data_IF_349279629358
#
_entry.id   IF_349279629358
#
_cell.length_a   1.000
_cell.length_b   1.000
_cell.length_c   1.000
_cell.angle_alpha   90.00
_cell.angle_beta   90.00
_cell.angle_gamma   90.00
#
_symmetry.space_group_name_H-M   'P 1'
#
loop_
_entity.id
_entity.type
_entity.pdbx_description
1 polymer ?
#
# COMPACT_ATOMS: atom_id res chain seq x y z
N UNK A 1 -13.65 -2.46 -25.92
CA UNK A 1 -12.88 -2.41 -25.51
C UNK A 1 -12.42 -3.20 -25.09
N UNK A 2 -10.81 -3.54 -24.96
CA UNK A 2 -10.79 -4.78 -24.14
C UNK A 2 -10.72 -4.34 -22.71
N UNK A 3 -10.64 -5.40 -21.73
CA UNK A 3 -10.34 -5.07 -20.09
C UNK A 3 -8.97 -4.01 -20.05
N UNK A 4 -8.43 -4.75 -20.34
CA UNK A 4 -6.82 -3.84 -20.32
C UNK A 4 -6.48 -2.42 -20.81
N UNK A 5 -6.96 -2.29 -22.18
CA UNK A 5 -7.30 -0.82 -22.26
C UNK A 5 -8.25 -0.38 -21.43
N UNK A 6 -9.24 -0.58 -21.22
CA UNK A 6 -10.24 0.20 -19.95
C UNK A 6 -9.62 0.53 -18.90
N UNK A 7 -8.62 -0.56 -18.39
CA UNK A 7 -8.38 0.13 -16.97
C UNK A 7 -7.18 0.74 -17.27
N UNK A 8 -6.52 0.81 -18.33
CA UNK A 8 -5.26 1.97 -18.81
C UNK A 8 -5.40 3.07 -18.94
N UNK A 9 -6.59 3.05 -19.67
CA UNK A 9 -7.45 4.85 -20.02
C UNK A 9 -8.02 5.26 -18.98
N UNK A 10 -9.06 4.35 -18.15
CA UNK A 10 -8.89 4.82 -16.89
C UNK A 10 -7.96 5.27 -16.02
N UNK A 11 -6.90 4.72 -15.77
CA UNK A 11 -5.53 5.46 -14.94
C UNK A 11 -6.09 4.58 -13.80
N UNK A 12 -5.95 3.14 -13.81
CA UNK A 12 -6.10 2.24 -12.39
C UNK A 12 -4.56 2.17 -12.16
N UNK A 13 -4.12 1.79 -11.11
CA UNK A 13 -2.87 2.24 -10.38
C UNK A 13 -3.48 0.65 -8.89
N UNK A 14 -1.86 -0.35 -8.45
CA UNK A 14 -2.68 -1.00 -7.65
C UNK A 14 -2.66 0.08 -6.18
N UNK A 15 -3.86 -0.16 -5.79
CA UNK A 15 -4.53 0.96 -4.80
C UNK A 15 -3.63 0.47 -3.32
N UNK A 16 -3.43 -1.07 -3.26
CA UNK A 16 -2.94 -1.59 -1.87
C UNK A 16 -1.26 -0.70 -1.46
N UNK A 17 -0.76 0.76 -2.15
CA UNK A 17 0.28 1.14 -1.79
C UNK A 17 1.04 1.50 -2.56
N UNK A 18 2.29 0.72 -3.52
CA UNK A 18 2.85 1.28 -4.37
C UNK A 18 2.88 1.96 -5.77
N UNK A 19 1.44 2.04 -6.09
CA UNK A 19 0.66 2.39 -7.08
C UNK A 19 1.24 1.92 -8.58
N UNK A 20 1.93 0.39 -8.62
CA UNK A 20 2.00 0.51 -10.01
C UNK A 20 0.38 -0.20 -10.83
N UNK A 21 1.34 0.65 -12.34
CA UNK A 21 0.11 0.63 -12.73
C UNK A 21 -0.21 -0.84 -13.49
N UNK A 22 -1.84 -1.00 -13.46
CA UNK A 22 -2.21 -2.37 -13.02
C UNK A 22 -2.43 -2.70 -14.80
N UNK A 23 -2.81 -2.39 -15.57
CA UNK A 23 -2.29 -2.63 -16.74
C UNK A 23 -1.19 -2.98 -17.26
N UNK A 24 0.06 -3.09 -16.68
CA UNK A 24 1.04 -3.44 -17.17
C UNK A 24 1.59 -4.44 -16.17
N UNK A 25 1.14 -4.42 -15.18
CA UNK A 25 0.94 -6.35 -14.03
C UNK A 25 0.20 -7.09 -14.91
N UNK A 26 -0.96 -6.69 -15.37
CA UNK A 26 -2.31 -7.98 -16.02
C UNK A 26 -1.72 -7.66 -17.58
N UNK A 27 -0.65 -7.15 -18.27
CA UNK A 27 -0.03 -7.86 -19.39
C UNK A 27 0.75 -8.88 -19.47
N UNK A 28 0.19 -9.87 -18.75
CA UNK A 28 0.83 -11.17 -18.96
C UNK A 28 0.41 -12.30 -18.49
N UNK A 29 0.48 -13.59 -18.55
CA UNK A 29 -0.28 -14.86 -18.63
C UNK A 29 0.48 -15.30 -16.89
N UNK A 30 -0.69 -15.81 -16.63
CA UNK A 30 -0.53 -16.20 -15.08
C UNK A 30 -1.13 -18.11 -15.07
N UNK A 31 -0.35 -19.12 -14.07
CA UNK A 31 -1.08 -20.00 -13.62
C UNK A 31 -2.09 -20.00 -12.98
N UNK A 32 -1.83 -18.92 -11.73
CA UNK A 32 -2.81 -18.47 -10.27
C UNK A 32 -2.87 -17.12 -10.54
N UNK A 33 -4.16 -16.67 -10.22
CA UNK A 33 -4.87 -15.26 -9.69
C UNK A 33 -5.13 -15.43 -8.74
N UNK A 34 -4.36 -14.27 -7.78
CA UNK A 34 -4.89 -14.14 -6.65
C UNK A 34 -5.07 -12.82 -5.89
N UNK A 35 -6.62 -12.70 -5.21
CA UNK A 35 -7.17 -11.38 -4.77
C UNK A 35 -6.25 -11.36 -3.18
N UNK A 36 -5.80 -10.65 -2.91
CA UNK A 36 -5.56 -10.08 -1.72
C UNK A 36 -6.23 -8.80 -0.79
N UNK A 37 -7.07 -9.94 -0.40
CA UNK A 37 -8.37 -9.66 0.79
C UNK A 37 -8.10 -9.65 2.09
N UNK A 38 -6.51 -9.72 2.33
CA UNK A 38 -5.96 -9.76 4.05
C UNK A 38 -6.16 -8.38 4.50
N UNK A 39 -5.90 -7.49 3.90
CA UNK A 39 -5.79 -5.75 4.89
C UNK A 39 -5.49 -6.34 6.10
N UNK A 40 -3.83 -6.00 6.01
CA UNK A 40 -2.51 -6.34 6.85
C UNK A 40 -2.83 -5.27 7.95
N UNK A 41 -2.70 -3.81 7.29
CA UNK A 41 -2.67 -2.79 8.28
C UNK A 41 -3.46 -2.39 9.44
N UNK A 42 -3.32 -2.48 10.64
CA UNK A 42 -4.14 -2.07 11.54
C UNK A 42 -5.24 -1.44 11.56
N UNK A 43 -5.83 -0.87 12.01
CA UNK A 43 -6.94 0.34 11.96
C UNK A 43 -7.81 -0.05 10.50
N UNK A 44 -7.07 -0.21 9.21
CA UNK A 44 -7.98 0.22 7.92
C UNK A 44 -8.71 -0.92 7.86
N UNK A 45 -10.07 -0.57 7.21
CA UNK A 45 -11.40 -1.28 7.02
C UNK A 45 -12.01 -1.41 5.27
N UNK A 46 -10.89 -0.40 4.81
CA UNK A 46 -11.20 -0.27 3.85
C UNK A 46 -11.92 -1.22 2.60
N UNK A 47 -11.03 -2.02 2.52
CA UNK A 47 -10.93 -3.48 1.61
C UNK A 47 -12.34 -4.11 2.28
N UNK A 48 -12.39 -4.46 3.69
CA UNK A 48 -13.15 -5.08 4.67
C UNK A 48 -14.81 -4.23 4.35
N UNK A 49 -14.76 -2.94 3.67
CA UNK A 49 -15.77 -2.30 3.60
C UNK A 49 -16.26 -2.70 1.74
N UNK A 50 -15.31 -2.67 0.98
CA UNK A 50 -15.61 -2.82 -0.25
C UNK A 50 -16.53 -4.32 -0.49
N UNK A 51 -15.59 -5.87 0.49
CA UNK A 51 -15.64 -6.82 0.11
C UNK A 51 -17.23 -7.33 0.62
N UNK A 52 -18.20 -6.40 1.53
CA UNK A 52 -19.19 -6.41 2.08
C UNK A 52 -20.05 -5.81 1.07
N UNK A 53 -19.88 -4.26 0.44
CA UNK A 53 -20.94 -3.99 -0.42
C UNK A 53 -20.85 -3.67 -1.48
N UNK A 54 -19.32 -4.00 -1.97
CA UNK A 54 -19.27 -4.16 -3.48
C UNK A 54 -18.55 -6.11 -4.16
N UNK A 55 -19.25 -7.09 -3.28
CA UNK A 55 -18.71 -8.32 -3.59
C UNK A 55 -19.28 -9.07 -4.89
N UNK A 56 -20.33 -8.28 -5.40
CA UNK A 56 -20.70 -9.08 -6.88
C UNK A 56 -19.76 -8.37 -7.88
N UNK A 57 -19.61 -7.14 -7.74
CA UNK A 57 -18.72 -5.97 -8.74
C UNK A 57 -17.41 -6.97 -8.42
N UNK A 58 -16.96 -7.49 -7.13
CA UNK A 58 -15.33 -7.53 -6.93
C UNK A 58 -15.54 -8.99 -7.83
N UNK A 59 -16.58 -9.92 -7.33
CA UNK A 59 -16.08 -11.33 -8.03
C UNK A 59 -16.24 -11.39 -9.42
N UNK A 60 -17.31 -10.87 -10.30
CA UNK A 60 -17.57 -9.87 -11.68
C UNK A 60 -15.80 -9.99 -12.31
N UNK A 61 -15.66 -8.77 -11.78
CA UNK A 61 -13.90 -8.59 -12.17
C UNK A 61 -12.97 -9.34 -12.52
N UNK A 62 -13.32 -10.39 -11.08
CA UNK A 62 -12.49 -11.42 -10.77
C UNK A 62 -12.65 -12.48 -11.98
N UNK A 63 -13.83 -12.74 -12.59
CA UNK A 63 -13.42 -13.75 -13.60
C UNK A 63 -13.15 -13.71 -15.01
N UNK A 64 -13.39 -11.75 -15.04
CA UNK A 64 -12.95 -10.91 -16.29
C UNK A 64 -11.47 -11.38 -16.31
N UNK A 65 -10.87 -10.47 -15.20
CA UNK A 65 -9.51 -10.59 -15.06
C UNK A 65 -8.76 -12.31 -14.90
N UNK A 66 -9.24 -13.04 -14.43
CA UNK A 66 -9.08 -14.30 -14.87
C UNK A 66 -8.94 -14.81 -15.69
N UNK A 67 -10.12 -14.64 -16.70
CA UNK A 67 -9.74 -15.38 -18.35
C UNK A 67 -9.09 -14.78 -18.80
N UNK A 68 -8.57 -13.16 -18.64
CA UNK A 68 -7.77 -12.31 -19.49
C UNK A 68 -6.04 -12.69 -19.31
N UNK A 69 -6.04 -13.52 -18.19
CA UNK A 69 -4.81 -13.79 -17.40
C UNK A 69 -4.57 -15.50 -18.06
N UNK A 70 -5.75 -16.08 -18.56
CA UNK A 70 -5.93 -17.67 -18.26
C UNK A 70 -5.29 -18.68 -17.18
N UNK A 71 -5.78 -17.33 -16.24
CA UNK A 71 -5.37 -18.34 -15.42
C UNK A 71 -6.08 -19.81 -14.65
N UNK A 72 -5.67 -20.60 -13.96
CA UNK A 72 -6.11 -22.24 -13.99
C UNK A 72 -7.14 -21.85 -12.64
N UNK A 73 -6.28 -21.34 -12.01
CA UNK A 73 -6.94 -21.22 -10.90
C UNK A 73 -6.94 -19.69 -9.90
N UNK A 74 -8.22 -19.08 -9.60
CA UNK A 74 -8.36 -18.26 -9.15
C UNK A 74 -8.42 -17.84 -7.60
N UNK A 75 -8.13 -17.30 -6.73
CA UNK A 75 -7.86 -17.46 -5.17
C UNK A 75 -8.41 -16.00 -4.60
N UNK A 76 -9.29 -16.12 -3.49
CA UNK A 76 -9.49 -14.52 -2.70
C UNK A 76 -8.86 -15.30 -1.53
N UNK A 77 -7.73 -14.61 -0.99
CA UNK A 77 -6.84 -15.00 -0.31
C UNK A 77 -7.47 -14.38 1.01
N UNK A 78 -8.07 -14.14 2.32
CA UNK A 78 -8.61 -13.37 3.15
C UNK A 78 -8.32 -13.78 4.57
N UNK A 79 -8.54 -13.07 5.81
CA UNK A 79 -8.24 -13.88 6.65
C UNK A 79 -9.28 -14.41 7.70
N UNK A 80 -9.31 -15.98 8.10
CA UNK A 80 -10.37 -16.35 8.33
C UNK A 80 -11.20 -15.69 9.91
N UNK A 81 -10.74 -14.66 10.29
CA UNK A 81 -11.39 -13.83 11.31
C UNK A 81 -12.59 -12.77 10.32
N UNK A 82 -12.31 -13.20 8.99
CA UNK A 82 -13.64 -11.77 8.53
C UNK A 82 -14.43 -12.65 7.95
N UNK A 83 -15.47 -12.85 9.09
CA UNK A 83 -16.86 -13.76 8.65
C UNK A 83 -17.86 -13.47 8.18
N UNK A 84 -17.96 -11.87 7.66
CA UNK A 84 -18.77 -10.80 7.34
C UNK A 84 -18.12 -10.77 5.79
N UNK A 85 -17.12 -10.56 5.23
CA UNK A 85 -16.43 -10.30 4.57
C UNK A 85 -16.46 -11.55 3.14
N UNK A 86 -16.31 -12.76 4.07
CA UNK A 86 -15.93 -14.62 3.53
C UNK A 86 -17.44 -14.58 3.24
N UNK A 87 -18.84 -14.83 4.02
CA UNK A 87 -19.93 -14.33 3.89
C UNK A 87 -20.32 -13.99 1.91
N UNK A 88 -20.42 -12.66 2.43
CA UNK A 88 -20.59 -11.73 1.23
C UNK A 88 -20.19 -12.28 0.31
N UNK A 89 -18.53 -12.74 0.32
CA UNK A 89 -18.06 -13.08 -0.61
C UNK A 89 -18.49 -14.50 -1.78
N UNK A 90 -18.86 -15.38 -0.69
CA UNK A 90 -18.88 -16.72 -1.02
C UNK A 90 -20.35 -16.46 -1.44
N UNK A 91 -20.94 -16.00 -1.34
CA UNK A 91 -22.27 -15.16 -1.32
C UNK A 91 -22.33 -14.81 -3.06
N UNK A 92 -21.49 -14.49 -3.30
CA UNK A 92 -21.35 -13.48 -4.58
C UNK A 92 -20.47 -14.95 -5.63
N UNK A 93 -19.70 -15.50 -5.40
CA UNK A 93 -19.29 -16.50 -5.92
C UNK A 93 -20.07 -17.17 -6.34
N UNK A 94 -20.96 -17.79 -5.32
CA UNK A 94 -22.61 -18.74 -5.64
C UNK A 94 -23.04 -18.54 -6.69
N UNK A 95 -23.41 -16.85 -6.64
CA UNK A 95 -24.88 -16.58 -7.62
C UNK A 95 -23.81 -16.17 -9.04
N UNK A 96 -22.52 -15.76 -9.31
CA UNK A 96 -22.17 -16.00 -10.58
C UNK A 96 -21.43 -17.15 -11.20
N UNK A 97 -21.63 -18.34 -10.50
CA UNK A 97 -21.31 -19.54 -10.61
C UNK A 97 -19.72 -19.64 -10.88
N UNK A 98 -19.26 -18.60 -10.35
CA UNK A 98 -17.86 -18.26 -10.27
C UNK A 98 -16.37 -19.49 -10.36
N UNK A 99 -15.91 -19.67 -11.11
CA UNK A 99 -14.80 -20.54 -10.25
C UNK A 99 -13.44 -19.91 -9.46
N UNK A 100 -14.27 -19.49 -8.34
CA UNK A 100 -12.70 -18.68 -7.67
C UNK A 100 -13.25 -19.27 -6.26
N UNK A 101 -12.19 -19.97 -5.40
CA UNK A 101 -11.73 -20.04 -4.32
C UNK A 101 -11.51 -19.51 -2.91
N UNK A 102 -12.16 -19.12 -1.85
CA UNK A 102 -11.87 -18.46 -0.67
C UNK A 102 -10.50 -19.63 -0.33
N UNK A 103 -9.12 -19.11 0.15
CA UNK A 103 -8.10 -19.38 0.63
C UNK A 103 -8.49 -18.46 2.22
N UNK A 104 -8.99 -19.10 3.85
CA UNK A 104 -8.55 -18.75 4.54
C UNK A 104 -7.12 -18.68 5.46
N UNK A 105 -6.67 -17.56 5.35
CA UNK A 105 -5.42 -17.49 6.29
C UNK A 105 -5.77 -17.02 7.78
N UNK A 106 -4.45 -17.34 8.19
CA UNK A 106 -4.48 -16.86 9.79
C UNK A 106 -3.78 -15.45 10.10
N UNK A 107 -4.57 -14.77 11.36
CA UNK A 107 -4.22 -13.42 11.47
C UNK A 107 -3.00 -13.35 11.75
N UNK A 108 -2.27 -13.19 11.04
CA UNK A 108 -1.04 -12.38 11.40
C UNK A 108 -0.38 -11.25 10.76
N UNK A 109 0.84 -10.82 11.06
CA UNK A 109 1.77 -9.81 9.76
C UNK A 109 2.69 -9.47 9.62
N UNK A 110 3.65 -9.31 8.72
CA UNK A 110 2.28 -8.84 6.95
C UNK A 110 1.97 -10.12 6.65
N UNK A 111 0.77 -10.53 6.65
CA UNK A 111 -0.01 -11.66 5.82
C UNK A 111 0.18 -11.15 4.35
N UNK A 112 -0.51 -9.70 4.14
CA UNK A 112 -0.75 -8.83 2.98
C UNK A 112 0.46 -8.76 2.26
N UNK A 113 1.62 -9.10 2.82
CA UNK A 113 2.64 -8.99 1.63
C UNK A 113 2.63 -10.12 0.52
N UNK A 114 2.72 -9.43 -0.17
CA UNK A 114 2.84 -9.84 -1.57
C UNK A 114 3.62 -11.87 -1.74
N UNK A 115 4.43 -11.65 -1.36
CA UNK A 115 5.46 -12.49 -1.69
C UNK A 115 4.94 -13.86 -0.13
N UNK A 116 4.66 -13.24 1.05
CA UNK A 116 3.70 -13.76 1.52
C UNK A 116 2.89 -14.92 1.59
N UNK A 117 1.89 -13.81 0.35
CA UNK A 117 0.54 -14.47 0.10
C UNK A 117 0.92 -15.11 -0.68
N UNK A 118 1.77 -15.25 -1.53
CA UNK A 118 1.78 -16.29 -2.77
C UNK A 118 2.46 -17.71 -2.14
N UNK A 119 2.72 -17.56 -0.83
CA UNK A 119 3.91 -18.73 -0.65
C UNK A 119 2.68 -19.35 0.61
N UNK A 120 1.93 -18.62 0.82
CA UNK A 120 0.58 -19.18 2.18
C UNK A 120 -0.37 -20.16 1.11
N UNK A 121 -0.35 -19.34 -0.01
CA UNK A 121 -1.78 -19.74 -1.06
C UNK A 121 -1.11 -20.95 -1.93
N UNK A 122 0.22 -20.92 -2.49
CA UNK A 122 0.39 -21.63 -3.36
C UNK A 122 1.52 -22.99 -2.97
N UNK A 123 2.51 -21.95 -1.98
CA UNK A 123 3.21 -22.77 -1.88
C UNK A 123 4.91 -22.58 -2.64
N UNK A 124 4.38 -21.91 -3.61
CA UNK A 124 5.56 -21.42 -4.58
C UNK A 124 6.16 -20.22 -4.04
N UNK A 125 7.72 -20.06 -4.17
CA UNK A 125 8.60 -19.15 -3.62
C UNK A 125 9.01 -18.32 -4.87
N UNK A 126 8.97 -17.13 -4.32
CA UNK A 126 9.54 -15.65 -5.03
C UNK A 126 11.19 -15.67 -4.95
N UNK A 127 11.62 -15.63 -6.23
CA UNK A 127 12.88 -15.39 -6.16
C UNK A 127 13.60 -14.77 -5.35
N UNK A 128 15.01 -14.00 -4.98
CA UNK A 128 15.51 -13.26 -4.38
C UNK A 128 15.76 -11.93 -5.62
N UNK A 129 15.11 -10.78 -5.43
CA UNK A 129 14.81 -9.93 -6.70
C UNK A 129 13.74 -10.49 -7.57
N UNK A 130 12.90 -11.44 -7.52
CA UNK A 130 11.83 -11.59 -8.57
C UNK A 130 10.76 -10.99 -8.06
N UNK A 131 9.02 -11.49 -9.21
CA UNK A 131 8.20 -10.55 -8.88
C UNK A 131 7.54 -12.13 -8.73
N UNK A 132 6.14 -11.56 -8.03
CA UNK A 132 5.03 -13.23 -8.51
C UNK A 132 5.08 -13.52 -9.75
N UNK A 133 5.19 -12.97 -10.58
CA UNK A 133 4.66 -13.80 -11.97
C UNK A 133 6.30 -14.37 -12.58
N UNK A 134 7.22 -14.75 -11.70
CA UNK A 134 8.17 -15.28 -12.43
C UNK A 134 7.96 -17.06 -11.91
N UNK A 135 7.09 -17.11 -10.60
CA UNK A 135 6.50 -18.29 -10.26
C UNK A 135 4.49 -18.38 -10.64
N UNK A 136 4.26 -17.60 -11.76
CA UNK A 136 3.23 -17.92 -12.56
C UNK A 136 2.21 -17.07 -11.93
N UNK A 137 2.69 -16.45 -10.86
CA UNK A 137 1.43 -15.81 -9.67
C UNK A 137 1.29 -14.46 -10.45
N UNK A 138 -0.45 -13.79 -10.34
CA UNK A 138 -0.36 -12.38 -10.29
C UNK A 138 -1.28 -12.11 -9.19
N UNK A 139 -0.98 -11.37 -8.21
CA UNK A 139 -1.98 -10.82 -7.23
C UNK A 139 -2.49 -9.46 -6.84
N UNK A 140 -3.50 -9.49 -6.80
CA UNK A 140 -4.21 -7.81 -6.98
C UNK A 140 -5.07 -7.26 -5.57
N UNK A 141 -5.20 -6.45 -4.84
CA UNK A 141 -5.58 -6.18 -4.17
C UNK A 141 -6.87 -5.52 -4.41
N UNK A 142 -7.95 -6.04 -3.22
CA UNK A 142 -9.43 -5.88 -3.57
C UNK A 142 -9.84 -3.80 -4.14
N UNK A 143 -8.80 -3.22 -3.56
CA UNK A 143 -9.40 -1.62 -4.05
C UNK A 143 -8.90 -1.78 -5.22
N UNK A 144 -8.10 -2.11 -5.91
CA UNK A 144 -7.61 -2.59 -7.57
C UNK A 144 -8.50 -3.31 -8.15
N UNK A 145 -8.96 -4.80 -7.92
CA UNK A 145 -10.12 -5.05 -8.55
C UNK A 145 -11.47 -4.34 -8.15
N UNK A 146 -11.75 -2.97 -7.61
CA UNK A 146 -13.35 -2.49 -7.47
C UNK A 146 -13.40 -1.37 -8.76
N UNK A 147 -11.95 -0.47 -8.87
CA UNK A 147 -11.33 0.42 -9.47
C UNK A 147 -11.39 -0.33 -10.96
N UNK A 148 -10.68 -1.23 -11.28
CA UNK A 148 -11.06 -1.87 -12.50
C UNK A 148 -12.32 -2.27 -12.44
N UNK A 149 -13.23 -2.49 -12.29
CA UNK A 149 -14.72 -2.92 -12.19
C UNK A 149 -15.20 -1.25 -12.94
N UNK A 150 -15.13 -0.72 -11.59
CA UNK A 150 -15.36 0.85 -12.44
C UNK A 150 -15.07 1.29 -13.68
N UNK A 151 -13.84 1.10 -14.07
CA UNK A 151 -13.31 0.97 -15.86
C UNK A 151 -13.72 0.19 -16.81
N UNK A 152 -14.53 -0.65 -15.99
CA UNK A 152 -15.36 -1.50 -17.24
C UNK A 152 -16.86 -1.06 -17.47
N UNK A 153 -17.13 -0.04 -16.26
CA UNK A 153 -18.57 0.63 -16.67
C UNK A 153 -18.11 1.99 -17.03
N UNK A 154 -16.50 2.24 -17.94
CA UNK A 154 -16.48 3.72 -18.25
C UNK A 154 -16.08 4.81 -17.54
N UNK A 155 -15.76 4.17 -16.00
CA UNK A 155 -15.75 5.46 -15.06
C UNK A 155 -14.36 5.19 -14.55
N UNK A 156 -13.58 6.20 -14.70
CA UNK A 156 -11.79 6.50 -14.28
C UNK A 156 -11.75 6.55 -12.66
N UNK A 157 -10.96 5.99 -12.60
CA UNK A 157 -10.08 6.20 -11.14
C UNK A 157 -10.44 7.61 -10.28
N UNK A 158 -11.39 8.19 -9.77
CA UNK A 158 -11.20 9.82 -9.55
C UNK A 158 -11.81 9.73 -8.30
N UNK A 159 -12.10 8.37 -7.89
CA UNK A 159 -12.63 8.48 -5.90
C UNK A 159 -11.85 7.45 -5.27
N UNK A 160 -11.62 7.72 -3.74
CA UNK A 160 -11.23 6.48 -2.97
C UNK A 160 -12.00 6.57 -2.28
N UNK A 161 -12.21 5.39 -1.70
CA UNK A 161 -12.75 5.11 -0.02
C UNK A 161 -11.59 4.77 0.91
N UNK A 162 -11.48 5.52 1.76
CA UNK A 162 -10.77 5.71 3.10
C UNK A 162 -11.11 5.52 4.35
N UNK A 163 -10.05 5.03 4.75
CA UNK A 163 -10.67 4.65 6.34
C UNK A 163 -10.08 6.19 7.11
N UNK A 164 -10.85 6.85 7.50
CA UNK A 164 -10.73 7.72 8.38
C UNK A 164 -11.01 7.52 10.31
N UNK A 165 -9.86 7.22 10.91
CA UNK A 165 -10.08 6.55 12.06
C UNK A 165 -9.10 7.10 13.14
N UNK A 166 -8.92 6.66 14.23
CA UNK A 166 -7.68 7.09 15.11
C UNK A 166 -8.78 8.32 16.52
N UNK A 167 -8.12 9.11 17.23
CA UNK A 167 -8.61 10.68 17.42
C UNK A 167 -9.05 11.30 16.76
N UNK A 168 -10.44 10.67 16.10
CA UNK A 168 -11.83 12.15 15.56
C UNK A 168 -12.98 11.57 16.13
N UNK A 169 -13.91 12.45 16.13
CA UNK A 169 -14.95 12.09 16.80
C UNK A 169 -15.96 10.54 16.07
N UNK A 170 -16.21 10.63 14.79
CA UNK A 170 -16.37 10.02 14.00
C UNK A 170 -15.95 8.85 13.06
N UNK A 171 -15.31 8.00 13.70
CA UNK A 171 -14.70 6.97 12.28
C UNK A 171 -15.36 6.76 11.86
N UNK A 172 -14.59 6.94 10.97
CA UNK A 172 -16.20 6.30 8.86
C UNK A 172 -15.12 6.10 7.99
N UNK A 173 -15.94 5.14 6.91
CA UNK A 173 -15.47 5.11 5.49
C UNK A 173 -16.04 6.41 4.86
N UNK A 174 -14.83 7.35 4.42
CA UNK A 174 -15.73 7.97 3.32
C UNK A 174 -14.62 7.70 2.00
N UNK A 175 -15.90 7.94 1.29
CA UNK A 175 -15.51 8.09 -0.34
C UNK A 175 -15.37 9.80 -0.51
N UNK A 176 -14.01 9.89 -1.13
CA UNK A 176 -13.70 11.18 -1.33
C UNK A 176 -12.92 11.21 -2.88
N UNK A 177 -12.91 12.56 -3.58
CA UNK A 177 -12.04 12.59 -5.03
C UNK A 177 -10.84 12.80 -4.31
N UNK A 178 -10.10 12.10 -5.55
CA UNK A 178 -8.66 12.41 -5.78
C UNK A 178 -8.53 14.08 -5.68
N UNK A 179 -7.64 14.08 -4.84
CA UNK A 179 -7.13 15.71 -4.71
C UNK A 179 -7.66 16.35 -3.54
N UNK A 180 -8.80 15.76 -3.20
CA UNK A 180 -9.60 16.41 -1.17
C UNK A 180 -8.66 16.44 -0.41
N UNK A 181 -8.40 17.60 -0.01
CA UNK A 181 -7.51 17.76 1.00
C UNK A 181 -7.95 16.98 2.38
N UNK A 182 -6.95 16.32 3.08
CA UNK A 182 -6.72 15.54 4.05
C UNK A 182 -7.53 15.93 5.33
N UNK A 183 -7.58 17.46 5.42
CA UNK A 183 -8.31 18.06 6.70
C UNK A 183 -10.17 17.90 6.09
N UNK A 184 -10.41 18.01 5.36
CA UNK A 184 -11.55 17.72 4.86
C UNK A 184 -12.35 16.66 5.11
N UNK A 185 -11.32 15.07 5.42
CA UNK A 185 -11.79 13.95 5.48
C UNK A 185 -11.49 13.91 6.72
N UNK A 186 -10.79 14.59 7.66
CA UNK A 186 -11.08 14.54 9.33
C UNK A 186 -11.94 15.43 9.61
N UNK A 187 -12.45 16.55 8.83
CA UNK A 187 -13.49 17.37 9.23
C UNK A 187 -15.20 16.77 9.13
N UNK A 188 -15.04 15.82 7.80
CA UNK A 188 -16.04 14.42 7.47
C UNK A 188 -16.32 13.45 8.61
N UNK A 189 -15.29 13.08 9.15
CA UNK A 189 -15.17 12.43 10.56
C UNK A 189 -15.17 13.23 11.48
N UNK A 190 -16.17 14.37 11.82
CA UNK A 190 -16.15 15.41 12.68
C UNK A 190 -15.13 15.67 13.42
N UNK A 191 -14.37 15.88 12.94
CA UNK A 191 -13.32 16.59 13.33
C UNK A 191 -12.12 15.66 14.07
N UNK A 192 -11.32 16.44 14.90
CA UNK A 192 -10.21 15.67 15.62
C UNK A 192 -10.87 15.35 17.51
N UNK A 193 -10.70 14.76 18.11
CA UNK A 193 -11.34 14.35 19.50
C UNK A 193 -10.18 14.98 20.25
N UNK A 194 -9.31 15.11 19.73
CA UNK A 194 -7.68 15.84 20.80
C UNK A 194 -7.32 17.11 19.78
N UNK A 195 -6.42 18.16 20.49
CA UNK A 195 -6.30 19.17 19.81
C UNK A 195 -4.34 18.92 19.98
N UNK A 196 -3.81 17.86 20.25
CA UNK A 196 -2.65 17.78 19.81
C UNK A 196 -2.39 15.99 19.40
N UNK A 197 -2.33 16.20 17.75
CA UNK A 197 -2.27 15.14 17.12
C UNK A 197 -1.53 15.17 15.65
N UNK A 198 -0.45 13.97 15.47
CA UNK A 198 -0.26 13.85 14.13
C UNK A 198 -1.09 12.84 13.43
N UNK A 199 -1.10 13.35 11.74
CA UNK A 199 -1.83 12.95 10.73
C UNK A 199 -0.88 11.95 9.95
N UNK A 200 -1.77 10.47 10.42
CA UNK A 200 -0.84 9.56 9.42
C UNK A 200 -1.61 8.90 8.09
N UNK A 201 -1.21 9.26 6.45
CA UNK A 201 -1.91 8.83 5.55
C UNK A 201 -1.14 7.00 5.54
N UNK A 202 -2.21 6.54 5.16
CA UNK A 202 -2.07 4.64 4.66
C UNK A 202 -2.30 4.08 6.36
N UNK A 203 -1.15 2.90 6.53
CA UNK A 203 -1.85 2.30 7.77
C UNK A 203 -0.82 2.89 8.55
N UNK A 204 -0.52 2.28 10.20
CA UNK A 204 -0.12 2.97 10.81
C UNK A 204 1.59 2.05 10.72
N UNK A 205 1.48 0.35 10.36
CA UNK A 205 2.85 0.50 10.05
C UNK A 205 3.68 0.73 8.88
N UNK A 206 2.99 0.95 7.73
CA UNK A 206 3.63 1.47 6.20
C UNK A 206 3.32 2.68 5.89
N UNK A 207 2.46 3.62 6.40
CA UNK A 207 2.24 4.97 6.43
C UNK A 207 3.17 5.78 6.11
N UNK A 208 2.66 6.79 6.06
CA UNK A 208 3.75 8.03 6.54
C UNK A 208 2.93 9.39 7.16
N UNK A 209 3.65 9.86 7.59
CA UNK A 209 2.95 11.34 8.89
C UNK A 209 3.42 12.55 8.06
N UNK A 210 2.16 13.19 7.91
CA UNK A 210 2.22 14.59 6.91
C UNK A 210 2.97 15.74 7.71
N UNK A 211 3.29 16.14 8.73
CA UNK A 211 3.69 17.12 9.57
C UNK A 211 4.50 18.03 8.55
N UNK A 212 5.49 17.42 8.20
CA UNK A 212 6.23 18.33 6.89
C UNK A 212 5.95 18.56 5.67
N UNK A 213 4.97 18.19 5.43
CA UNK A 213 4.59 17.94 3.90
C UNK A 213 3.83 19.57 3.41
N UNK A 214 4.16 20.16 2.41
CA UNK A 214 3.47 21.10 1.85
C UNK A 214 1.46 20.98 1.76
N UNK A 215 0.77 21.94 1.98
CA UNK A 215 -0.34 21.99 1.85
C UNK A 215 -1.44 21.22 0.18
N UNK A 216 -0.54 21.27 -0.38
CA UNK A 216 -0.90 20.62 -1.92
C UNK A 216 -0.69 19.68 -1.98
N UNK A 217 0.39 19.14 -1.27
CA UNK A 217 1.13 17.96 -1.12
C UNK A 217 -0.05 16.89 -0.21
N UNK A 218 -0.49 17.44 1.20
CA UNK A 218 -1.81 16.60 1.97
C UNK A 218 -2.89 16.78 1.71
N UNK A 219 -3.13 15.71 0.26
CA UNK A 219 -3.78 15.34 -0.62
C UNK A 219 -4.20 13.77 -0.72
N UNK A 220 -5.14 13.49 -1.05
CA UNK A 220 -6.03 12.53 -1.51
C UNK A 220 -5.30 11.60 -2.74
N UNK A 221 -4.64 11.16 -2.80
CA UNK A 221 -3.87 9.86 -3.82
C UNK A 221 -4.45 8.99 -4.34
N UNK A 222 -4.84 8.15 -5.18
CA UNK A 222 -4.84 6.59 -6.07
C UNK A 222 -4.05 5.99 -5.05
N UNK A 223 -3.24 6.09 -4.28
CA UNK A 223 -2.86 5.46 -3.52
C UNK A 223 -3.04 5.31 -1.98
N UNK A 224 -3.67 6.37 -1.92
CA UNK A 224 -4.17 6.34 -0.28
C UNK A 224 -5.47 5.68 0.45
N UNK A 225 -4.77 4.72 1.62
CA UNK A 225 -5.62 4.20 1.95
C UNK A 225 -6.89 4.19 3.55
N UNK A 226 -6.01 4.96 4.21
CA UNK A 226 -6.33 5.70 5.27
C UNK A 226 -6.13 7.14 5.73
N UNK A 227 -6.62 7.50 6.49
CA UNK A 227 -6.14 8.82 7.29
C UNK A 227 -6.38 8.70 8.62
N UNK A 228 -5.03 8.57 9.64
CA UNK A 228 -5.05 8.25 10.84
C UNK A 228 -5.01 9.39 12.02
N UNK A 229 -5.48 9.61 12.65
CA UNK A 229 -5.43 10.93 13.48
C UNK A 229 -4.92 10.14 14.88
N UNK A 230 -3.69 10.18 15.42
CA UNK A 230 -2.92 9.65 16.56
C UNK A 230 -2.46 11.05 17.48
N UNK A 231 -2.21 10.76 18.67
CA UNK A 231 -1.96 11.25 19.37
C UNK A 231 -0.28 11.25 19.39
N UNK A 232 0.47 12.92 19.81
CA UNK A 232 1.43 12.99 19.63
C UNK A 232 2.08 12.28 21.46
N UNK A 233 3.38 12.50 21.30
CA UNK A 233 4.54 11.96 22.66
C UNK A 233 4.12 10.18 22.48
N UNK A 234 2.98 9.67 22.05
CA UNK A 234 3.12 8.20 21.65
C UNK A 234 4.36 7.57 20.61
N UNK A 235 4.52 5.94 20.85
CA UNK A 235 5.24 5.63 20.11
C UNK A 235 5.43 5.89 18.67
N UNK A 236 4.25 5.77 18.04
CA UNK A 236 3.99 6.45 16.64
C UNK A 236 4.65 7.79 15.87
N UNK A 237 4.32 8.70 16.95
CA UNK A 237 5.23 9.60 16.56
C UNK A 237 7.38 9.56 16.46
N UNK A 238 7.73 8.96 17.73
CA UNK A 238 9.12 8.23 17.55
C UNK A 238 9.11 7.58 15.79
N UNK A 239 8.13 6.27 15.94
CA UNK A 239 8.48 5.65 14.85
C UNK A 239 8.42 6.26 13.19
N UNK A 240 7.27 7.58 12.91
CA UNK A 240 6.96 8.09 12.00
C UNK A 240 7.99 9.50 11.42
N UNK A 241 8.90 9.93 12.61
CA UNK A 241 9.63 10.64 12.73
C UNK A 241 10.81 10.69 11.34
N UNK A 242 10.67 11.90 11.10
CA UNK A 242 12.12 11.76 9.95
C UNK A 242 13.26 10.79 10.00
N UNK A 243 13.78 10.43 8.64
CA UNK A 243 15.16 9.77 9.48
C UNK A 243 16.35 10.81 8.76
N UNK A 244 17.16 9.96 9.87
CA UNK A 244 18.40 10.70 10.46
C UNK A 244 19.64 9.91 10.58
N UNK A 245 20.10 9.89 9.74
CA UNK A 245 21.57 8.99 9.75
C UNK A 245 22.43 8.73 10.83
N UNK A 246 23.13 10.11 11.06
CA UNK A 246 23.76 10.38 12.19
C UNK A 246 23.48 9.91 13.40
N UNK A 247 21.94 10.45 13.60
CA UNK A 247 20.93 10.04 14.82
C UNK A 247 21.08 8.40 15.10
N UNK A 248 21.09 7.58 14.03
CA UNK A 248 20.62 6.36 14.28
C UNK A 248 21.59 5.67 14.16
N UNK A 249 22.92 6.01 13.90
CA UNK A 249 24.00 5.48 13.95
C UNK A 249 24.75 5.93 15.49
N UNK A 250 24.48 6.84 15.94
CA UNK A 250 24.85 7.20 17.26
C UNK A 250 24.21 6.62 18.08
N UNK A 251 22.78 6.32 17.58
CA UNK A 251 21.79 5.38 18.62
C UNK A 251 22.36 3.68 18.54
N UNK A 252 22.58 3.69 17.39
CA UNK A 252 23.14 1.75 16.91
C UNK A 252 24.67 1.37 17.75
N UNK A 253 25.38 2.43 17.88
CA UNK A 253 26.16 2.51 18.44
C UNK A 253 26.67 2.14 20.27
N UNK A 254 25.76 2.80 20.57
CA UNK A 254 25.39 3.59 22.07
C UNK A 254 24.44 2.11 22.36
N UNK A 255 23.36 1.75 22.10
CA UNK A 255 22.20 0.51 22.33
C UNK A 255 22.28 -0.20 21.68
N UNK A 256 22.85 -0.36 20.52
CA UNK A 256 22.46 -2.29 19.65
C UNK A 256 23.09 -3.38 20.78
N UNK A 257 22.52 -4.37 21.08
CA UNK A 257 22.92 -5.70 21.91
C UNK A 257 23.48 -6.47 21.59
N UNK A 258 23.43 -6.21 19.83
CA UNK A 258 24.06 -7.04 18.96
C UNK A 258 23.24 -8.43 18.80
N UNK A 259 22.11 -8.92 18.97
CA UNK A 259 20.83 -10.01 19.14
C UNK A 259 20.74 -9.66 17.39
N UNK A 260 19.86 -11.06 16.94
CA UNK A 260 19.34 -10.88 16.09
C UNK A 260 17.70 -11.07 15.85
N UNK A 261 16.91 -10.50 16.25
CA UNK A 261 15.81 -10.09 16.38
C UNK A 261 15.23 -10.20 15.33
N UNK A 262 15.48 -8.77 14.84
CA UNK A 262 14.79 -7.96 13.65
C UNK A 262 14.76 -8.86 12.21
N UNK A 263 15.93 -10.09 12.68
CA UNK A 263 15.76 -10.84 11.32
C UNK A 263 15.24 -12.19 11.87
N UNK A 264 15.24 -12.88 12.73
CA UNK A 264 14.52 -13.71 12.99
C UNK A 264 12.69 -13.83 12.96
N UNK A 265 12.44 -12.49 13.22
CA UNK A 265 10.91 -12.10 12.92
C UNK A 265 10.70 -11.07 11.45
N UNK A 266 11.66 -10.91 10.40
CA UNK A 266 11.52 -10.14 9.42
C UNK A 266 11.14 -11.82 8.41
N UNK A 267 9.79 -10.81 7.47
CA UNK A 267 9.30 -12.37 6.95
C UNK A 267 9.97 -12.53 5.53
N UNK A 268 10.64 -11.33 5.05
CA UNK A 268 11.43 -11.95 3.79
C UNK A 268 12.58 -13.16 4.40
N UNK A 269 13.08 -12.89 5.21
CA UNK A 269 14.15 -13.87 5.92
C UNK A 269 13.58 -15.12 6.06
N UNK A 270 12.15 -15.11 6.97
CA UNK A 270 11.12 -16.42 7.23
C UNK A 270 11.19 -17.44 5.89
N UNK A 271 10.84 -16.63 4.61
CA UNK A 271 10.85 -17.09 3.65
C UNK A 271 11.95 -17.21 2.64
N UNK A 272 13.19 -17.60 3.98
CA UNK A 272 14.68 -17.59 3.36
C UNK A 272 15.21 -16.58 2.49
N UNK A 273 14.88 -15.87 2.26
CA UNK A 273 15.84 -14.68 1.36
C UNK A 273 17.12 -14.26 2.50
N UNK A 274 18.11 -13.42 1.88
CA UNK A 274 19.11 -13.01 2.65
C UNK A 274 18.81 -12.10 3.45
N UNK A 275 17.89 -11.39 3.27
CA UNK A 275 17.81 -9.74 3.94
C UNK A 275 17.76 -10.62 5.86
N UNK A 276 18.78 -9.74 6.34
CA UNK A 276 19.84 -9.73 7.79
C UNK A 276 18.80 -8.32 8.18
N UNK A 277 18.53 -7.74 8.76
CA UNK A 277 18.69 -6.49 9.12
C UNK A 277 19.59 -5.97 10.33
N UNK A 278 19.92 -7.33 11.48
CA UNK A 278 20.51 -6.62 12.35
C UNK A 278 21.99 -6.98 11.78
N UNK A 279 22.70 -7.78 10.46
CA UNK A 279 23.56 -7.23 10.09
C UNK A 279 23.84 -5.65 9.67
N UNK A 280 22.64 -5.30 8.83
CA UNK A 280 22.42 -3.84 8.29
C UNK A 280 23.22 -3.02 8.93
N UNK A 281 22.02 -3.40 10.16
CA UNK A 281 22.51 -2.12 11.39
C UNK A 281 23.35 -2.49 12.09
N UNK A 282 24.19 -3.40 12.35
CA UNK A 282 25.62 -3.64 12.58
C UNK A 282 26.50 -2.67 11.80
N UNK A 283 26.68 -3.04 10.64
CA UNK A 283 27.51 -2.19 9.17
C UNK A 283 27.18 -1.10 9.40
N UNK A 284 25.76 -0.72 9.39
CA UNK A 284 25.79 0.67 8.90
C UNK A 284 25.67 1.52 10.44
N UNK A 285 25.88 1.13 11.59
CA UNK A 285 26.63 1.58 12.78
C UNK A 285 28.09 2.20 12.31
N UNK A 286 28.94 1.31 11.96
CA UNK A 286 30.09 1.41 12.11
C UNK A 286 30.46 1.68 10.74
N UNK A 287 29.64 1.95 9.53
CA UNK A 287 30.41 2.84 8.20
C UNK A 287 30.63 4.10 8.62
N UNK A 288 31.56 5.06 8.11
CA UNK A 288 31.97 6.20 8.06
C UNK A 288 32.02 6.66 6.71
N UNK A 289 32.02 5.90 5.38
CA UNK A 289 32.44 6.33 4.10
C UNK A 289 30.31 5.41 3.59
N UNK A 290 29.68 6.35 3.09
CA UNK A 290 28.14 5.79 2.36
C UNK A 290 28.92 5.33 1.40
N UNK A 291 29.44 5.81 0.68
CA UNK A 291 30.38 5.13 -0.98
C UNK A 291 30.68 3.92 -0.89
N UNK A 292 31.47 3.39 0.16
CA UNK A 292 31.84 2.16 0.20
C UNK A 292 30.97 1.32 0.68
N UNK A 293 29.71 2.05 1.40
CA UNK A 293 28.80 0.15 1.55
C UNK A 293 28.35 0.06 0.31
N UNK A 294 27.85 0.41 -1.19
CA UNK A 294 27.82 -0.02 -1.91
C UNK A 294 28.34 -0.47 -3.21
N UNK A 295 29.99 -0.39 -2.81
CA UNK A 295 30.56 -1.03 -3.82
C UNK A 295 30.85 -2.37 -3.28
N UNK A 296 30.17 -3.16 -3.36
CA UNK A 296 30.25 -4.66 -3.39
C UNK A 296 29.56 -5.28 -2.00
N UNK A 297 28.77 -4.76 -1.04
CA UNK A 297 28.30 -5.25 0.42
C UNK A 297 27.09 -6.31 -0.10
N UNK A 298 27.33 -6.92 -0.03
CA UNK A 298 26.27 -7.62 -0.16
C UNK A 298 24.85 -7.73 1.03
N UNK A 299 25.63 -7.62 1.72
CA UNK A 299 24.62 -7.44 3.53
C UNK A 299 23.78 -6.15 3.24
N UNK A 300 24.66 -4.87 2.22
CA UNK A 300 23.82 -3.65 2.22
C UNK A 300 22.70 -4.05 0.88
N UNK A 301 23.10 -4.43 -0.20
CA UNK A 301 22.71 -4.57 -0.94
C UNK A 301 21.35 -5.52 -0.84
N UNK A 302 21.46 -6.53 0.29
CA UNK A 302 20.06 -7.36 0.52
C UNK A 302 19.04 -6.39 1.42
N UNK A 303 19.36 -5.16 1.50
CA UNK A 303 18.09 -4.30 1.98
C UNK A 303 17.46 -3.88 0.39
N UNK A 304 17.78 -4.36 -0.65
CA UNK A 304 16.67 -4.06 -1.65
C UNK A 304 14.97 -5.08 -1.85
N UNK A 305 15.54 -6.20 -1.03
CA UNK A 305 14.85 -7.13 -0.88
C UNK A 305 13.53 -6.86 0.63
N UNK A 306 13.68 -5.67 1.27
CA UNK A 306 12.85 -5.11 1.82
C UNK A 306 11.21 -4.96 1.88
N UNK A 307 10.31 -5.63 2.40
CA UNK A 307 9.22 -5.05 1.95
C UNK A 307 8.97 -4.03 2.74
N UNK A 308 9.33 -3.46 3.63
CA UNK A 308 9.40 -2.13 4.56
C UNK A 308 7.90 -2.20 5.24
N UNK A 309 7.63 -3.69 5.69
CA UNK A 309 6.76 -3.60 6.37
C UNK A 309 6.67 -3.31 7.88
N UNK A 310 7.82 -2.49 8.49
CA UNK A 310 8.34 -2.26 9.89
C UNK A 310 8.40 -3.28 10.96
N UNK A 311 8.19 -4.21 10.71
CA UNK A 311 8.40 -5.29 11.81
C UNK A 311 9.46 -5.26 12.90
N UNK A 312 10.86 -5.02 12.06
CA UNK A 312 11.98 -5.05 12.68
C UNK A 312 11.81 -3.83 12.93
N UNK A 313 11.56 -3.02 12.99
CA UNK A 313 11.79 -1.43 13.94
C UNK A 313 10.45 -1.39 15.14
N UNK A 314 9.12 -1.53 14.89
CA UNK A 314 7.77 -1.46 15.33
C UNK A 314 7.92 -2.87 17.05
N UNK A 315 8.43 -3.72 16.16
CA UNK A 315 8.16 -5.26 17.46
C UNK A 315 9.43 -5.75 17.28
N UNK A 316 10.21 -5.86 17.01
CA UNK A 316 11.55 -7.17 16.93
C UNK A 316 12.51 -6.27 18.02
N UNK A 317 12.86 -5.16 17.28
CA UNK A 317 13.65 -4.65 18.63
C UNK A 317 13.66 -4.09 19.51
N UNK A 318 14.12 -4.53 20.67
CA UNK A 318 14.37 -4.45 22.64
C UNK A 318 14.87 -2.69 22.48
N UNK A 319 15.68 -2.26 21.74
CA UNK A 319 16.39 -1.24 21.80
C UNK A 319 15.73 0.01 21.17
N UNK A 320 14.65 -0.07 20.77
CA UNK A 320 13.87 1.05 19.54
C UNK A 320 14.68 1.45 18.42
N UNK A 321 15.76 0.62 18.09
CA UNK A 321 16.55 1.04 16.94
C UNK A 321 15.45 0.88 15.68
N UNK A 322 15.89 1.62 14.75
CA UNK A 322 14.83 1.84 13.16
C UNK A 322 15.09 0.76 11.72
N UNK A 323 15.72 -0.18 11.87
CA UNK A 323 16.17 -1.18 10.65
C UNK A 323 15.41 -0.96 9.37
N UNK A 324 14.09 -0.55 9.85
CA UNK A 324 12.97 -0.69 8.39
C UNK A 324 13.28 0.74 7.61
N UNK A 325 13.64 2.03 8.59
CA UNK A 325 14.36 3.41 7.99
C UNK A 325 15.55 3.25 7.56
N UNK A 326 16.52 2.70 8.06
CA UNK A 326 17.45 2.22 6.83
C UNK A 326 17.86 1.57 6.00
N UNK A 327 16.47 0.10 5.81
CA UNK A 327 16.53 -0.37 4.85
C UNK A 327 15.88 0.21 3.74
N UNK A 328 15.03 1.25 3.96
CA UNK A 328 14.25 2.45 2.80
C UNK A 328 15.04 3.55 2.35
N UNK A 329 16.02 3.99 3.06
CA UNK A 329 16.80 4.85 3.02
C UNK A 329 18.04 4.26 2.11
N UNK A 330 18.29 2.47 2.33
CA UNK A 330 19.61 2.04 1.70
C UNK A 330 18.86 1.76 0.16
N UNK A 331 17.46 1.19 0.20
CA UNK A 331 16.65 0.95 -1.26
C UNK A 331 17.03 2.67 -2.35
N UNK A 332 16.24 3.52 -1.64
CA UNK A 332 16.40 4.77 -2.08
C UNK A 332 17.92 4.70 -2.89
N UNK A 333 18.39 5.16 -1.97
CA UNK A 333 20.25 5.32 -2.42
C UNK A 333 20.72 4.17 -3.71
N UNK A 334 20.23 3.01 -3.21
CA UNK A 334 20.59 1.68 -4.42
C UNK A 334 19.19 2.38 -5.77
N UNK A 335 18.66 2.92 -5.64
CA UNK A 335 17.81 3.10 -6.49
C UNK A 335 18.22 4.13 -7.83
N UNK A 336 18.35 5.41 -6.74
CA UNK A 336 19.25 6.43 -7.59
C UNK A 336 20.43 6.20 -8.37
N UNK A 337 21.68 4.87 -7.50
CA UNK A 337 22.88 4.34 -7.90
C UNK A 337 22.04 3.15 -9.40
N UNK A 338 21.19 2.84 -9.95
CA UNK A 338 20.43 2.38 -10.70
C UNK A 338 21.01 0.69 -10.54
N UNK A 339 21.18 0.20 -9.08
CA UNK A 339 21.50 -0.62 -8.74
C UNK A 339 19.95 -2.18 -9.23
N UNK A 340 20.60 -3.16 -9.80
CA UNK A 340 19.89 -3.93 -10.19
C UNK A 340 20.70 -5.50 -9.47
N UNK A 341 19.55 -6.19 -8.75
CA UNK A 341 19.70 -7.69 -8.57
C UNK A 341 19.95 -8.50 -9.32
N UNK A 342 21.04 -9.20 -9.60
CA UNK A 342 20.87 -10.52 -10.89
C UNK A 342 20.68 -11.76 -10.71
N UNK A 343 20.91 -12.11 -9.64
CA UNK A 343 20.74 -13.25 -8.72
C UNK A 343 19.10 -13.81 -8.32
N UNK A 344 18.76 -14.63 -8.93
CA UNK A 344 17.29 -15.27 -8.68
C UNK A 344 17.33 -16.48 -8.31
N UNK A 345 17.91 -16.62 -6.91
CA UNK A 345 18.22 -17.39 -6.02
C UNK A 345 16.86 -17.66 -5.22
N UNK A 346 16.28 -19.43 -5.60
CA UNK A 346 14.64 -19.42 -4.33
C UNK A 346 15.49 -20.38 -3.40
N UNK A 347 15.27 -19.31 -2.09
CA UNK A 347 15.71 -19.75 -1.07
C UNK A 347 14.68 -20.48 0.07
N UNK A 348 14.95 -21.56 0.60
CA UNK A 348 14.07 -22.12 1.52
C UNK A 348 13.84 -21.70 2.81
N UNK A 349 12.09 -21.49 3.12
CA UNK A 349 11.84 -20.82 4.03
C UNK A 349 12.60 -21.81 5.58
N UNK A 350 12.41 -20.70 6.48
CA UNK A 350 12.88 -21.23 7.85
C UNK A 350 12.35 -22.48 8.59
N UNK A 351 12.51 -23.34 9.04
CA UNK A 351 11.70 -24.27 9.92
C UNK A 351 11.00 -23.76 10.89
N UNK A 352 11.16 -22.92 11.89
CA UNK A 352 10.67 -22.56 12.70
C UNK A 352 9.77 -21.23 12.03
N UNK A 353 9.56 -20.95 11.09
CA UNK A 353 8.52 -19.74 10.40
C UNK A 353 6.69 -19.91 11.16
N UNK A 354 6.55 -20.79 10.79
CA UNK A 354 5.28 -20.73 11.76
C UNK A 354 4.94 -20.32 13.34
N UNK A 355 6.19 -21.07 14.10
CA UNK A 355 6.32 -20.79 15.52
C UNK A 355 7.06 -18.68 15.33
N UNK A 356 7.09 -18.13 14.48
CA UNK A 356 7.96 -16.75 14.22
C UNK A 356 6.69 -16.18 13.65
N UNK A 357 5.56 -16.66 13.06
CA UNK A 357 4.48 -15.52 12.83
C UNK A 357 3.57 -14.48 13.50
N UNK A 358 3.84 -13.12 13.40
CA UNK A 358 3.66 -12.10 14.85
C UNK A 358 2.22 -12.09 14.56
N UNK A 359 0.86 -12.30 15.64
CA UNK A 359 -0.03 -11.90 15.85
C UNK A 359 -0.25 -10.24 15.34
N UNK A 360 -1.72 -10.55 14.67
CA UNK A 360 -1.95 -9.07 14.55
C UNK A 360 -2.18 -7.81 15.05
N UNK A 361 -2.98 -8.84 16.54
CA UNK A 361 -3.50 -7.77 17.59
C UNK A 361 -2.04 -7.58 18.23
N UNK A 362 -0.73 -8.20 18.59
CA UNK A 362 -0.05 -7.88 19.65
C UNK A 362 1.00 -6.58 18.67
N UNK A 363 0.47 -6.95 17.46
CA UNK A 363 1.46 -5.62 16.58
C UNK A 363 0.41 -4.01 17.06
N UNK A 364 -0.43 -4.05 17.27
CA UNK A 364 -1.43 -2.94 17.43
C UNK A 364 -1.38 -2.34 18.76
N UNK A 365 -1.35 -3.67 19.85
CA UNK A 365 -0.93 -3.02 21.11
C UNK A 365 0.20 -2.93 21.07
N UNK A 366 1.63 -3.07 20.49
CA UNK A 366 2.97 -2.92 20.66
C UNK A 366 3.03 -1.23 19.67
N UNK A 367 2.38 -0.98 19.44
CA UNK A 367 2.10 0.56 18.18
C UNK A 367 1.61 1.56 19.11
N UNK A 368 0.80 0.80 20.12
CA UNK A 368 0.11 2.12 20.75
C UNK A 368 -1.20 2.34 20.09
N UNK A 369 -1.60 1.50 19.11
CA UNK A 369 -3.00 1.58 18.47
C UNK A 369 -4.34 0.58 18.49
N UNK A 370 -4.29 -0.24 19.93
CA UNK A 370 -5.28 -1.14 20.25
C UNK A 370 -6.05 -0.56 20.23
N UNK A 371 -6.61 0.69 20.94
CA UNK A 371 -7.94 0.99 21.47
C UNK A 371 -9.14 2.13 20.47
N UNK A 372 -7.93 1.86 19.02
CA UNK A 372 -8.59 2.36 18.25
C UNK A 372 -9.28 1.45 17.34
N UNK A 373 -9.16 0.04 17.43
CA UNK A 373 -9.42 -1.10 16.68
C UNK A 373 -10.80 -1.24 16.94
N UNK A 374 -11.82 -1.66 15.70
CA UNK A 374 -12.76 -2.00 15.43
C UNK A 374 -13.83 -0.88 15.28
N UNK A 375 -13.29 1.02 15.98
CA UNK A 375 -14.10 2.06 15.66
C UNK A 375 -15.14 2.43 14.50
N UNK A 376 -14.26 1.63 13.18
CA UNK A 376 -14.92 2.40 12.14
C UNK A 376 -16.07 2.17 11.77
N UNK A 377 -17.19 2.42 11.74
CA UNK A 377 -18.80 2.65 11.50
C UNK A 377 -18.41 2.04 10.06
N UNK A 378 -19.64 1.26 9.59
CA UNK A 378 -20.27 0.39 8.45
C UNK A 378 -20.88 2.11 7.38
N UNK A 379 -21.10 3.21 8.60
CA UNK A 379 -21.43 4.02 7.42
C UNK A 379 -20.31 5.12 6.39
N UNK A 380 -21.09 5.39 5.11
CA UNK A 380 -20.16 5.53 4.08
C UNK A 380 -20.56 7.57 4.02
N UNK A 381 -19.55 8.03 4.06
CA UNK A 381 -19.30 9.80 3.69
C UNK A 381 -18.99 9.89 2.26
N UNK A 382 -19.58 10.44 1.67
CA UNK A 382 -19.13 10.77 0.32
C UNK A 382 -18.76 12.30 0.35
N UNK A 383 -17.79 12.65 -0.26
CA UNK A 383 -17.43 13.74 0.14
C UNK A 383 -17.13 14.80 -1.46
N UNK A 384 -17.98 16.38 -1.23
CA UNK A 384 -17.83 17.00 -1.99
C UNK A 384 -17.14 18.17 -2.29
N UNK A 385 -15.51 18.17 -2.30
CA UNK A 385 -15.05 19.18 -2.26
C UNK A 385 -14.97 20.17 -3.33
N UNK A 386 -15.01 21.61 -2.51
CA UNK A 386 -15.03 23.07 -3.82
C UNK A 386 -13.32 23.01 -4.57
N UNK A 387 -12.81 22.58 -4.11
CA UNK A 387 -11.69 22.26 -4.92
C UNK A 387 -10.71 20.89 -5.11
N UNK A 388 -10.37 20.06 -6.24
CA UNK A 388 -9.56 19.26 -6.12
C UNK A 388 -7.94 20.09 -6.18
N UNK A 389 -7.10 19.48 -5.51
CA UNK A 389 -5.66 19.28 -6.05
C UNK A 389 -4.94 18.36 -6.21
N UNK A 390 -4.91 17.94 -7.89
CA UNK A 390 -4.12 15.86 -8.35
C UNK A 390 -2.87 16.60 -8.31
N UNK A 391 -2.35 15.68 -7.58
CA UNK A 391 -0.60 15.42 -7.48
C UNK A 391 -0.65 14.72 -9.18
N UNK A 392 0.39 15.62 -9.93
CA UNK A 392 0.85 14.66 -11.03
C UNK A 392 1.57 13.08 -11.08
N UNK A 393 2.83 13.08 -9.92
CA UNK A 393 3.13 12.18 -9.15
C UNK A 393 2.26 10.86 -8.18
N UNK A 394 1.87 9.92 -8.78
CA UNK A 394 1.06 9.03 -7.85
C UNK A 394 1.56 7.66 -7.90
N UNK A 395 3.01 7.44 -8.30
CA UNK A 395 3.05 6.62 -8.10
C UNK A 395 4.49 5.83 -8.94
N UNK A 396 5.09 4.94 -9.55
CA UNK A 396 6.52 4.20 -9.63
C UNK A 396 6.34 5.06 -11.17
N UNK A 397 7.40 5.50 -12.13
CA UNK A 397 7.14 5.57 -13.54
C UNK A 397 7.46 6.72 -13.99
N UNK A 398 6.77 7.27 -15.30
CA UNK A 398 7.12 9.07 -15.96
C UNK A 398 6.15 9.51 -15.12
N UNK A 399 6.44 10.96 -15.12
CA UNK A 399 5.10 11.51 -15.02
C UNK A 399 4.13 11.83 -15.75
N UNK A 400 2.86 11.52 -15.54
CA UNK A 400 1.77 12.24 -16.57
C UNK A 400 2.00 13.72 -17.18
N UNK A 401 1.72 14.11 -18.55
CA UNK A 401 2.09 15.35 -19.18
C UNK A 401 0.66 15.73 -19.19
N UNK A 402 0.38 17.32 -18.56
CA UNK A 402 -1.38 17.74 -18.85
C UNK A 402 -1.62 17.84 -20.07
N UNK A 403 -3.30 17.39 -20.62
CA UNK A 403 -3.65 17.33 -21.73
C UNK A 403 -4.45 18.84 -21.75
N UNK A 404 -4.89 19.52 -20.32
CA UNK A 404 -5.73 20.94 -20.66
C UNK A 404 -4.74 21.75 -20.04
N UNK A 405 -5.41 22.88 -19.98
CA UNK A 405 -5.07 24.35 -20.05
C UNK A 405 -5.47 24.95 -18.47
N UNK A 406 -5.12 26.07 -18.38
CA UNK A 406 -5.17 26.69 -17.55
C UNK A 406 -6.73 27.59 -17.36
N UNK A 407 -7.76 27.93 -17.19
CA UNK A 407 -9.11 28.31 -17.53
C UNK A 407 -10.37 26.95 -18.32
N UNK A 408 -9.52 25.81 -18.79
CA UNK A 408 -10.40 25.25 -19.49
C UNK A 408 -11.71 24.76 -18.01
N UNK A 409 -12.50 24.27 -18.95
CA UNK A 409 -13.83 23.30 -18.34
C UNK A 409 -14.04 22.42 -18.02
N UNK A 410 -13.51 21.47 -16.92
CA UNK A 410 -13.65 19.61 -17.47
C UNK A 410 -14.77 18.88 -16.35
N UNK A 411 -15.27 17.78 -16.92
CA UNK A 411 -16.49 17.30 -16.21
C UNK A 411 -15.46 16.21 -15.37
N UNK A 412 -16.32 15.57 -14.54
CA UNK A 412 -15.89 14.64 -13.66
C UNK A 412 -15.63 13.48 -14.56
N UNK A 413 -14.53 12.88 -14.71
CA UNK A 413 -14.05 11.50 -15.53
C UNK A 413 -13.18 11.93 -16.64
N UNK A 414 -12.90 13.53 -17.02
CA UNK A 414 -12.49 13.95 -18.35
C UNK A 414 -10.73 13.57 -17.62
N UNK A 415 -10.17 13.26 -19.27
CA UNK A 415 -8.92 13.24 -19.03
C UNK A 415 -8.17 14.57 -19.05
N UNK A 416 -7.12 14.54 -17.67
CA UNK A 416 -6.20 15.81 -17.77
C UNK A 416 -4.95 15.76 -17.69
N UNK A 417 -4.32 14.64 -17.67
CA UNK A 417 -3.03 14.00 -17.50
C UNK A 417 -2.60 13.21 -18.54
N UNK A 418 -2.14 12.45 -19.14
CA UNK A 418 -1.85 11.61 -20.10
C UNK A 418 -0.48 11.06 -19.76
N UNK A 419 0.14 9.87 -20.37
CA UNK A 419 1.06 9.12 -19.94
C UNK A 419 1.87 8.97 -21.36
N UNK A 420 2.65 9.01 -21.70
CA UNK A 420 3.62 8.97 -22.81
C UNK A 420 3.18 7.85 -23.25
N UNK A 421 3.01 7.02 -25.05
CA UNK A 421 2.55 6.26 -25.46
C UNK A 421 4.02 4.97 -25.18
N UNK A 422 3.96 3.76 -24.86
CA UNK A 422 5.01 2.85 -24.04
C UNK A 422 5.78 3.66 -22.58
N UNK A 423 5.54 4.23 -21.84
CA UNK A 423 6.15 4.79 -20.94
C UNK A 423 5.04 3.97 -20.14
N UNK A 424 6.10 3.78 -18.89
CA UNK A 424 5.62 3.39 -17.15
C UNK A 424 4.84 4.13 -16.69
N UNK A 425 3.30 4.02 -16.07
CA UNK A 425 3.14 5.41 -15.49
C UNK A 425 0.90 5.54 -15.55
N UNK A 426 0.40 6.24 -15.16
CA UNK A 426 -1.15 6.25 -15.12
C UNK A 426 -1.50 7.33 -15.31
N UNK A 427 -2.76 7.49 -15.98
CA UNK A 427 -3.41 8.55 -16.80
C UNK A 427 -3.96 9.35 -15.65
N UNK A 428 -4.14 10.75 -15.44
CA UNK A 428 -5.22 11.20 -14.29
C UNK A 428 -6.39 11.62 -15.01
N UNK A 429 -7.25 11.77 -14.45
CA UNK A 429 -8.65 12.27 -14.41
C UNK A 429 -9.55 13.42 -13.94
N UNK A 430 -9.75 14.49 -14.40
CA UNK A 430 -10.74 15.32 -13.43
C UNK A 430 -11.36 15.08 -12.26
N UNK A 431 -11.63 14.87 -11.09
CA UNK A 431 -11.98 13.98 -10.03
C UNK A 431 -13.46 14.81 -9.10
N UNK A 432 -13.58 16.20 -10.05
CA UNK A 432 -14.85 16.78 -9.96
C UNK A 432 -15.28 17.55 -10.97
N UNK A 433 -15.82 18.11 -11.58
CA UNK A 433 -16.81 19.17 -12.15
C UNK A 433 -15.90 20.29 -12.04
N UNK A 434 -15.30 21.04 -13.10
CA UNK A 434 -14.90 22.65 -12.36
C UNK A 434 -14.41 22.92 -13.70
N UNK A 435 -12.97 24.47 -13.08
CA UNK A 435 -12.19 25.25 -14.06
C UNK A 435 -11.12 24.89 -13.17
N UNK A 436 -10.33 24.46 -14.47
CA UNK A 436 -8.36 24.54 -14.30
C UNK A 436 -7.82 25.62 -13.74
N UNK A 437 -7.73 25.62 -12.50
CA UNK A 437 -7.40 27.29 -12.03
C UNK A 437 -5.59 27.37 -12.02
N UNK A 438 -5.36 26.02 -12.02
CA UNK A 438 -3.58 25.87 -11.88
C UNK A 438 -2.68 24.64 -12.27
N UNK A 439 -1.62 24.55 -13.31
CA UNK A 439 -0.96 23.63 -13.80
C UNK A 439 0.20 23.68 -13.37
N UNK A 440 0.85 23.09 -12.57
CA UNK A 440 2.37 23.40 -11.69
C UNK A 440 3.04 21.19 -11.13
N UNK A 441 3.06 20.91 -10.45
CA UNK A 441 3.30 20.04 -9.99
C UNK A 441 2.14 19.31 -9.56
N UNK A 442 1.27 19.99 -9.69
CA UNK A 442 -0.51 19.50 -9.73
C UNK A 442 -1.29 19.91 -10.18
N UNK A 443 -2.37 19.58 -10.28
CA UNK A 443 -3.76 20.09 -11.52
C UNK A 443 -4.31 20.58 -10.22
N UNK A 444 -4.94 21.94 -9.78
CA UNK A 444 -6.29 22.15 -9.45
C UNK A 444 -7.60 22.41 -9.97
N UNK A 445 -8.58 22.15 -9.94
CA UNK A 445 -9.40 22.30 -10.71
C UNK A 445 -10.37 22.58 -8.89
N UNK A 446 -11.24 23.66 -9.35
CA UNK A 446 -11.90 24.40 -8.62
C UNK A 446 -13.54 24.06 -9.31
N UNK A 447 -14.41 23.72 -8.28
CA UNK A 447 -16.15 23.35 -8.91
C UNK A 447 -16.47 24.59 -9.09
N UNK A 448 -17.50 24.15 -10.20
CA UNK A 448 -18.74 25.34 -11.06
C UNK A 448 -19.96 24.90 -9.80
N UNK A 449 -20.14 26.02 -9.39
CA UNK A 449 -21.68 26.28 -8.86
C UNK A 449 -22.56 25.91 -9.40
#
# INVERSE_FOLDING_TARGET
MNLLEGVEKAGVIGCGGAGFPTHIKWKARAESFIINAVECEPLLSTDKYLMRHRAEDLISVCCSVAEMLQAKETVVAIKGSYREEIAALEKAIKTACANIKVHRLQSFYPAGDEQVIVYEVTGKRVPCGGIPLDVGVVVSNVATMIAAFDATEGKPLIEKYITVTGAVRRPSIIKAPIGTAVSECIEAACGASIDDYLVVIGGPMMGRELSCESEDRRRVTKTTSGILVLPKGGFMEGYKSAFDLPLIQKKARAACIQCSYCSMLCPRHLLGHPLKPHLIMRTIAFTEDLEELFADNEVVQNASLCSLCGVCTAYACPMGLQPSKVNSFLKDEMTKRGFRRGTKETAVPQADREWRKIPAERISHRIGVADYQGQVSEQIVELRPEEAVIQLKQGPGRLPEPVVAVGDVVEAGSLIASIPDGAMGSNLHASIKGTVTEISDVIRIRRLK
#
